data_IF_313596355236
#
_entry.id   IF_313596355236
#
_cell.length_a   1.000
_cell.length_b   1.000
_cell.length_c   1.000
_cell.angle_alpha   90.00
_cell.angle_beta   90.00
_cell.angle_gamma   90.00
#
_symmetry.space_group_name_H-M   'P 1'
#
loop_
_entity.id
_entity.type
_entity.pdbx_description
1 polymer ?
#
# COMPACT_ATOMS: atom_id res chain seq x y z
N UNK A 1 -39.69 13.86 30.74
CA UNK A 1 -38.36 14.09 29.60
C UNK A 1 -37.24 12.88 29.64
N UNK A 2 -36.68 12.51 30.78
CA UNK A 2 -35.80 10.91 31.09
C UNK A 2 -36.45 10.08 30.26
N UNK A 3 -37.76 9.76 30.56
CA UNK A 3 -38.20 8.34 30.11
C UNK A 3 -38.32 8.61 28.97
N UNK A 4 -38.73 9.32 27.84
CA UNK A 4 -38.85 9.67 26.61
C UNK A 4 -37.43 9.13 25.95
N UNK A 5 -36.18 9.98 26.60
CA UNK A 5 -35.10 9.95 25.90
C UNK A 5 -34.31 8.14 26.02
N UNK A 6 -35.14 8.06 27.38
CA UNK A 6 -35.11 6.47 27.69
C UNK A 6 -35.38 5.58 26.35
N UNK A 7 -36.18 5.37 26.10
CA UNK A 7 -36.93 5.21 25.24
C UNK A 7 -36.93 5.12 23.65
N UNK A 8 -36.11 6.70 23.34
CA UNK A 8 -35.46 7.32 22.35
C UNK A 8 -34.31 6.53 21.85
N UNK A 9 -33.61 6.10 23.21
CA UNK A 9 -32.24 5.28 22.89
C UNK A 9 -32.33 3.81 22.63
N UNK A 10 -33.10 3.35 23.32
CA UNK A 10 -33.66 2.36 23.34
C UNK A 10 -34.08 1.73 22.23
N UNK A 11 -35.04 2.58 21.54
CA UNK A 11 -35.46 2.58 19.60
C UNK A 11 -33.56 2.43 19.42
N UNK A 12 -32.97 3.49 19.26
CA UNK A 12 -31.63 3.84 18.45
C UNK A 12 -30.90 2.39 18.55
N UNK A 13 -30.74 1.90 19.70
CA UNK A 13 -30.05 0.44 19.71
C UNK A 13 -30.98 -0.41 19.09
N UNK A 14 -31.80 -0.77 19.50
CA UNK A 14 -32.66 -2.00 18.46
C UNK A 14 -32.73 -1.92 17.03
N UNK A 15 -32.28 -0.34 16.65
CA UNK A 15 -32.62 -0.04 14.58
C UNK A 15 -30.96 -0.24 14.82
N UNK A 16 -29.99 -0.08 15.25
CA UNK A 16 -28.62 -0.13 15.36
C UNK A 16 -28.38 -1.98 15.41
N UNK A 17 -28.82 -2.70 16.14
CA UNK A 17 -28.78 -3.93 16.79
C UNK A 17 -28.72 -5.14 15.36
N UNK A 18 -30.39 -4.63 14.59
CA UNK A 18 -31.22 -4.94 13.55
C UNK A 18 -30.64 -4.47 12.45
N UNK A 19 -29.92 -3.52 11.81
CA UNK A 19 -28.96 -2.89 10.96
C UNK A 19 -28.11 -3.79 10.86
N UNK A 20 -27.09 -4.44 12.09
CA UNK A 20 -26.09 -4.88 12.02
C UNK A 20 -26.13 -6.64 12.09
N UNK A 21 -27.27 -7.09 11.98
CA UNK A 21 -27.40 -8.34 11.85
C UNK A 21 -27.71 -8.55 10.45
N UNK A 22 -28.20 -7.79 9.83
CA UNK A 22 -28.40 -7.17 8.83
C UNK A 22 -27.86 -7.18 7.99
N UNK A 23 -26.40 -6.59 8.03
CA UNK A 23 -25.56 -5.97 7.53
C UNK A 23 -24.70 -7.69 7.26
N UNK A 24 -24.88 -8.67 7.95
CA UNK A 24 -24.37 -9.94 8.33
C UNK A 24 -24.32 -10.95 7.45
N UNK A 25 -25.90 -11.08 7.38
CA UNK A 25 -26.83 -11.69 6.75
C UNK A 25 -26.86 -11.19 5.19
N UNK A 26 -26.86 -10.09 4.69
CA UNK A 26 -26.22 -9.73 3.35
C UNK A 26 -25.52 -9.96 2.92
N UNK A 27 -24.17 -10.02 3.89
CA UNK A 27 -23.02 -10.61 3.26
C UNK A 27 -22.48 -12.18 2.96
N UNK A 28 -23.54 -12.79 4.19
CA UNK A 28 -23.35 -13.98 4.17
C UNK A 28 -24.19 -14.67 2.62
N UNK A 29 -25.35 -14.32 2.56
CA UNK A 29 -26.81 -14.43 1.70
C UNK A 29 -25.94 -14.19 -0.21
N UNK A 30 -24.70 -13.08 -0.19
CA UNK A 30 -24.01 -11.97 -1.47
C UNK A 30 -25.71 -11.67 -1.81
N UNK A 31 -26.43 -10.89 -1.17
CA UNK A 31 -27.68 -10.52 -1.68
C UNK A 31 -27.21 -8.85 -2.16
N UNK A 32 -26.26 -8.37 -1.52
CA UNK A 32 -25.89 -7.06 -1.67
C UNK A 32 -24.96 -6.65 -2.45
N UNK A 33 -24.87 -5.84 -3.72
CA UNK A 33 -23.94 -5.76 -5.35
C UNK A 33 -22.55 -4.89 -4.30
N UNK A 34 -22.76 -4.17 -3.08
CA UNK A 34 -21.87 -4.19 -1.92
C UNK A 34 -20.55 -5.33 -1.38
N UNK A 35 -21.48 -6.05 -2.09
CA UNK A 35 -20.53 -7.33 -1.35
C UNK A 35 -19.44 -7.51 -2.36
N UNK A 36 -19.52 -6.51 -3.82
CA UNK A 36 -18.83 -6.79 -5.65
C UNK A 36 -18.16 -5.49 -5.53
N UNK A 37 -18.49 -4.51 -4.45
CA UNK A 37 -17.87 -3.19 -5.10
C UNK A 37 -16.30 -3.30 -4.94
N UNK A 38 -15.66 -4.01 -4.35
CA UNK A 38 -14.54 -4.31 -4.19
C UNK A 38 -13.97 -5.22 -4.86
N UNK A 39 -13.41 -5.53 -6.48
CA UNK A 39 -13.23 -6.55 -7.49
C UNK A 39 -11.95 -7.75 -7.35
N UNK A 40 -11.21 -6.78 -6.31
CA UNK A 40 -10.01 -7.70 -5.68
C UNK A 40 -10.65 -8.32 -3.91
N UNK A 41 -11.67 -8.56 -4.03
CA UNK A 41 -11.80 -8.81 -2.58
C UNK A 41 -12.92 -9.63 -2.66
N UNK A 42 -12.55 -10.97 -2.02
CA UNK A 42 -13.04 -12.54 -1.85
C UNK A 42 -13.96 -12.94 -0.84
N UNK A 43 -15.17 -13.95 -1.05
CA UNK A 43 -15.84 -13.81 -0.17
C UNK A 43 -14.68 -14.71 0.92
N UNK A 44 -14.48 -13.92 2.41
CA UNK A 44 -13.92 -14.33 3.25
C UNK A 44 -14.22 -14.15 4.94
N UNK A 45 -13.64 -14.22 5.87
CA UNK A 45 -13.80 -13.79 7.12
C UNK A 45 -13.52 -12.30 7.15
N UNK A 46 -12.68 -12.20 6.23
CA UNK A 46 -11.61 -10.59 6.44
C UNK A 46 -12.54 -9.95 5.52
N UNK A 47 -13.08 -10.58 4.52
CA UNK A 47 -14.25 -9.40 3.64
C UNK A 47 -15.33 -9.27 4.57
N UNK A 48 -15.69 -10.33 4.95
CA UNK A 48 -16.80 -9.61 5.97
C UNK A 48 -16.99 -8.82 7.23
N UNK A 49 -15.92 -8.64 8.05
CA UNK A 49 -15.25 -7.56 8.71
C UNK A 49 -15.10 -6.11 7.92
N UNK A 50 -14.33 -6.10 6.78
CA UNK A 50 -14.53 -5.22 5.61
C UNK A 50 -15.58 -4.48 5.54
N UNK A 51 -16.51 -5.51 4.83
CA UNK A 51 -18.08 -4.84 5.16
C UNK A 51 -18.69 -4.47 5.82
N UNK A 52 -19.02 -5.10 7.14
CA UNK A 52 -19.60 -4.41 8.11
C UNK A 52 -18.79 -3.11 8.72
N UNK A 53 -17.48 -2.99 8.65
CA UNK A 53 -16.88 -1.64 9.11
C UNK A 53 -17.02 -0.70 8.04
N UNK A 54 -17.05 -0.63 6.37
CA UNK A 54 -17.34 0.22 5.43
C UNK A 54 -18.88 0.60 5.41
N UNK A 55 -19.83 0.08 5.87
CA UNK A 55 -20.96 0.29 6.07
C UNK A 55 -20.90 1.60 6.98
N UNK A 56 -20.77 0.81 8.49
CA UNK A 56 -21.04 1.55 9.50
C UNK A 56 -20.10 2.99 9.32
N UNK A 57 -18.82 3.33 8.69
CA UNK A 57 -17.92 4.03 8.52
C UNK A 57 -18.79 5.14 7.56
N UNK A 58 -19.32 4.60 6.21
CA UNK A 58 -19.56 5.40 5.41
C UNK A 58 -21.27 6.44 5.58
N UNK A 59 -21.59 5.35 6.99
CA UNK A 59 -22.71 5.84 7.45
C UNK A 59 -22.04 7.35 7.86
N UNK A 60 -21.14 7.06 9.11
CA UNK A 60 -20.64 7.83 9.41
C UNK A 60 -19.87 9.58 9.24
N UNK A 61 -19.57 9.17 7.78
CA UNK A 61 -19.12 10.09 6.93
C UNK A 61 -20.72 11.17 6.37
N UNK A 62 -21.39 10.35 5.63
CA UNK A 62 -22.58 11.08 5.21
C UNK A 62 -23.74 11.50 6.53
N UNK A 63 -23.29 10.96 7.66
CA UNK A 63 -25.00 11.16 8.41
C UNK A 63 -23.93 12.39 8.97
N UNK A 64 -22.68 12.56 9.89
CA UNK A 64 -22.11 13.39 10.82
C UNK A 64 -21.16 14.36 10.02
N UNK A 65 -20.29 13.99 8.97
CA UNK A 65 -18.90 14.62 8.36
C UNK A 65 -19.21 15.56 7.88
N UNK A 66 -20.34 15.00 6.49
CA UNK A 66 -20.84 15.59 5.46
C UNK A 66 -21.89 16.40 5.27
N UNK A 67 -22.20 17.61 4.71
CA UNK A 67 -23.09 18.35 4.72
C UNK A 67 -24.16 17.44 4.25
N UNK A 68 -25.28 17.73 4.77
CA UNK A 68 -26.73 17.28 3.89
C UNK A 68 -26.81 17.32 2.38
N UNK A 69 -26.69 18.38 2.05
CA UNK A 69 -26.50 18.67 0.52
C UNK A 69 -25.98 17.69 0.02
N UNK A 70 -24.46 16.94 0.00
CA UNK A 70 -23.36 16.70 -0.31
C UNK A 70 -23.82 15.24 0.08
N UNK A 71 -24.30 14.64 1.20
CA UNK A 71 -24.51 13.49 1.47
C UNK A 71 -25.64 13.14 0.47
N UNK A 72 -26.58 13.61 0.28
CA UNK A 72 -27.74 13.27 -0.68
C UNK A 72 -27.68 13.32 -1.80
N UNK A 73 -26.73 14.30 -2.67
CA UNK A 73 -26.71 14.25 -3.52
C UNK A 73 -25.38 12.97 -4.03
N UNK A 74 -24.68 12.65 -3.35
CA UNK A 74 -24.35 11.27 -3.47
C UNK A 74 -25.11 10.22 -3.12
N UNK A 75 -26.12 10.03 -2.48
CA UNK A 75 -27.24 9.17 -2.17
C UNK A 75 -28.14 8.79 -3.67
N UNK A 76 -28.68 10.24 -4.45
CA UNK A 76 -29.20 9.93 -5.51
C UNK A 76 -28.39 10.08 -6.66
N UNK A 77 -27.03 9.73 -6.89
CA UNK A 77 -25.78 9.38 -7.53
C UNK A 77 -26.18 10.21 -7.89
N UNK A 78 -26.06 12.11 -8.16
CA UNK A 78 -25.74 13.24 -8.91
C UNK A 78 -24.30 13.54 -8.94
N UNK A 79 -23.36 12.46 -7.67
CA UNK A 79 -21.71 12.34 -8.01
C UNK A 79 -21.77 11.25 -7.14
N UNK A 80 -20.34 10.83 -7.01
CA UNK A 80 -20.06 9.54 -6.30
C UNK A 80 -18.76 10.00 -5.75
N UNK A 81 -18.87 9.74 -4.41
CA UNK A 81 -17.74 10.00 -3.49
C UNK A 81 -16.86 8.49 -2.73
N UNK A 82 -15.50 8.50 -3.48
CA UNK A 82 -14.62 7.10 -3.37
C UNK A 82 -14.77 7.18 -1.87
N UNK A 83 -14.37 5.47 -1.39
CA UNK A 83 -13.68 5.34 -0.02
C UNK A 83 -14.20 5.86 1.01
N UNK A 84 -15.65 6.12 0.98
CA UNK A 84 -16.78 5.91 1.94
C UNK A 84 -16.37 5.25 3.28
N UNK A 85 -15.36 4.15 3.02
CA UNK A 85 -15.39 2.71 3.44
C UNK A 85 -14.68 2.98 4.88
N UNK A 86 -13.85 4.05 4.54
CA UNK A 86 -12.82 3.83 5.57
C UNK A 86 -12.13 5.98 5.92
N UNK A 87 -12.54 5.66 7.28
CA UNK A 87 -11.96 6.92 8.08
C UNK A 87 -10.38 7.47 7.79
N UNK A 88 -10.20 7.30 6.59
CA UNK A 88 -8.70 7.68 7.04
C UNK A 88 -8.54 8.52 5.36
N UNK A 89 -7.28 8.81 5.08
CA UNK A 89 -6.56 9.55 3.26
C UNK A 89 -6.70 7.83 2.34
N UNK A 90 -6.62 8.95 1.37
CA UNK A 90 -6.97 8.32 0.05
C UNK A 90 -5.55 7.28 -0.34
N UNK A 91 -4.59 7.72 -0.79
CA UNK A 91 -3.43 7.29 -1.46
C UNK A 91 -1.68 8.12 -0.48
N UNK A 92 -0.86 7.41 -0.60
CA UNK A 92 0.02 8.24 0.12
C UNK A 92 1.31 7.69 -0.88
N UNK A 93 2.46 8.87 -1.77
CA UNK A 93 3.92 8.43 -1.62
C UNK A 93 4.75 8.56 -0.65
N UNK A 94 5.61 8.02 -0.40
CA UNK A 94 6.31 8.04 0.70
C UNK A 94 7.93 8.35 0.19
N UNK A 95 8.44 9.25 0.94
CA UNK A 95 9.90 9.13 0.80
C UNK A 95 11.18 7.92 1.23
N UNK A 96 11.77 7.07 0.40
CA UNK A 96 12.16 5.98 0.35
C UNK A 96 13.99 6.57 0.65
N UNK A 97 13.89 7.85 1.20
CA UNK A 97 15.45 8.23 1.05
C UNK A 97 15.35 8.62 3.01
N UNK A 98 14.28 8.51 3.45
CA UNK A 98 13.64 8.99 4.69
C UNK A 98 13.87 7.76 5.51
N UNK A 99 12.71 6.53 4.88
CA UNK A 99 13.20 5.10 5.25
C UNK A 99 14.51 4.67 5.23
N UNK A 100 15.54 4.88 4.41
CA UNK A 100 16.66 4.48 4.38
C UNK A 100 17.66 5.40 5.18
N UNK A 101 17.03 6.53 5.41
CA UNK A 101 18.19 7.35 6.61
C UNK A 101 17.47 6.77 8.32
N UNK A 102 15.98 6.79 8.45
CA UNK A 102 15.93 6.19 9.59
C UNK A 102 15.29 5.05 10.01
N UNK A 103 15.44 4.22 9.07
CA UNK A 103 14.88 2.89 9.47
C UNK A 103 12.97 2.92 9.06
N UNK A 104 12.57 1.50 9.72
CA UNK A 104 10.92 1.44 9.83
C UNK A 104 10.72 1.51 11.10
N UNK A 105 10.42 3.29 11.94
CA UNK A 105 10.23 3.29 12.79
C UNK A 105 9.12 4.32 13.07
N UNK A 106 8.79 5.13 14.84
CA UNK A 106 7.65 5.96 14.73
C UNK A 106 6.43 5.67 15.40
N UNK A 107 6.28 4.19 15.79
CA UNK A 107 5.40 3.84 16.41
C UNK A 107 5.20 3.13 17.46
N UNK A 108 4.48 3.86 18.56
CA UNK A 108 4.57 3.85 20.03
C UNK A 108 4.30 2.13 20.34
N UNK A 109 5.10 1.50 21.00
CA UNK A 109 4.69 -0.13 21.45
C UNK A 109 4.82 -1.08 20.14
N UNK A 110 6.06 -0.50 19.24
CA UNK A 110 6.00 -1.59 17.91
C UNK A 110 7.45 -2.05 18.03
N UNK A 111 7.79 -2.76 17.18
CA UNK A 111 8.89 -2.86 17.25
C UNK A 111 9.48 -2.09 15.90
N UNK A 112 10.50 -1.60 15.80
CA UNK A 112 11.06 -0.66 15.26
C UNK A 112 12.60 -1.45 14.30
N UNK A 113 12.43 -1.07 13.43
CA UNK A 113 13.96 -1.37 12.73
C UNK A 113 14.77 -0.01 12.57
N UNK A 114 16.17 -0.71 13.16
CA UNK A 114 17.37 0.47 12.10
C UNK A 114 17.40 0.82 10.49
N UNK A 115 18.01 1.55 10.39
CA UNK A 115 18.01 1.74 8.63
C UNK A 115 18.50 0.60 7.97
N UNK A 116 18.69 0.29 6.98
CA UNK A 116 19.27 -0.96 6.27
C UNK A 116 20.34 -0.85 5.61
N UNK A 117 21.14 -1.97 5.77
CA UNK A 117 22.74 -1.99 5.35
C UNK A 117 23.03 -2.89 4.20
N UNK A 118 22.22 -3.58 3.38
CA UNK A 118 22.32 -4.68 2.69
C UNK A 118 21.03 -4.38 1.93
N UNK A 119 21.18 -4.79 0.69
CA UNK A 119 19.94 -4.87 -0.35
C UNK A 119 18.87 -5.37 -0.03
N UNK A 120 18.87 -6.79 0.05
CA UNK A 120 18.00 -7.94 0.82
C UNK A 120 17.04 -6.98 1.91
N UNK A 121 17.75 -6.41 2.81
CA UNK A 121 17.46 -6.11 3.98
C UNK A 121 16.53 -4.45 3.82
N UNK A 122 16.71 -3.86 2.63
CA UNK A 122 16.18 -2.71 2.25
C UNK A 122 15.23 -3.30 1.70
N UNK A 123 14.71 -4.14 0.44
CA UNK A 123 13.43 -4.56 0.01
C UNK A 123 13.01 -4.88 0.72
N UNK A 124 13.40 -5.98 2.26
CA UNK A 124 12.26 -6.43 3.18
C UNK A 124 11.61 -5.18 4.10
N UNK A 125 12.37 -3.81 4.21
CA UNK A 125 11.64 -2.97 5.10
C UNK A 125 10.62 -2.37 3.83
N UNK A 126 11.00 -2.19 2.90
CA UNK A 126 9.90 -1.51 1.86
C UNK A 126 8.30 -2.43 1.61
N UNK A 127 9.01 -4.03 1.72
CA UNK A 127 8.00 -4.53 2.03
C UNK A 127 7.08 -4.74 3.28
N UNK A 128 7.90 -4.28 4.54
CA UNK A 128 7.28 -4.69 5.73
C UNK A 128 6.25 -2.63 5.97
N UNK A 129 6.91 -1.95 5.19
CA UNK A 129 6.43 -0.34 5.18
C UNK A 129 5.10 -0.37 4.48
N UNK A 130 4.92 -0.75 3.25
CA UNK A 130 3.72 -0.97 2.33
C UNK A 130 3.18 -1.92 2.89
N UNK A 131 2.94 -2.79 3.59
CA UNK A 131 2.34 -3.61 3.97
C UNK A 131 1.36 -3.46 5.47
N UNK A 132 2.25 -2.39 6.35
CA UNK A 132 1.71 -2.00 7.69
C UNK A 132 0.97 -0.58 6.77
N UNK A 133 1.30 0.39 6.23
CA UNK A 133 0.67 1.69 6.20
C UNK A 133 -0.47 1.25 5.00
N UNK A 134 -0.46 0.29 3.86
CA UNK A 134 -1.23 -0.06 3.58
C UNK A 134 -2.84 -0.37 4.43
N UNK A 135 -3.18 -0.62 5.57
CA UNK A 135 -3.87 -0.42 6.71
C UNK A 135 -4.28 0.79 6.97
N UNK A 136 -3.59 1.94 7.22
CA UNK A 136 -3.63 3.27 7.55
C UNK A 136 -4.42 4.41 6.55
N UNK A 137 -4.74 3.54 4.92
CA UNK A 137 -5.06 4.59 3.85
C UNK A 137 -5.83 3.46 2.93
N UNK A 138 -7.14 4.04 2.17
CA UNK A 138 -7.25 3.50 1.39
C UNK A 138 -7.36 3.15 -0.06
N UNK A 139 -6.23 4.22 -0.41
CA UNK A 139 -5.98 3.24 -1.73
C UNK A 139 -4.24 3.18 -1.99
N UNK A 140 -3.69 3.39 -2.69
CA UNK A 140 -2.27 2.79 -3.47
C UNK A 140 -0.82 3.66 -2.67
N UNK A 141 0.11 2.65 -2.28
CA UNK A 141 0.98 2.99 -1.54
C UNK A 141 2.12 3.28 -2.44
N UNK A 142 2.94 4.44 -2.38
CA UNK A 142 4.43 3.90 -3.53
C UNK A 142 5.55 4.94 -2.66
N UNK A 143 6.24 4.29 -3.11
CA UNK A 143 7.57 4.69 -3.22
C UNK A 143 8.11 5.02 -5.03
N UNK A 144 9.38 6.53 -4.93
CA UNK A 144 10.16 6.83 -6.14
C UNK A 144 11.47 6.92 -6.06
N UNK A 145 12.40 7.07 -7.69
CA UNK A 145 13.33 6.71 -7.61
C UNK A 145 13.92 5.29 -6.90
N UNK A 146 13.17 4.38 -7.02
CA UNK A 146 13.76 2.95 -6.64
C UNK A 146 15.08 2.21 -6.81
N UNK A 147 15.08 2.33 -8.14
CA UNK A 147 16.14 1.91 -8.58
C UNK A 147 17.53 2.84 -8.17
N UNK A 148 17.19 4.21 -8.53
CA UNK A 148 18.09 4.84 -8.09
C UNK A 148 18.82 4.56 -6.61
N UNK A 149 17.66 4.63 -5.90
CA UNK A 149 17.53 4.58 -4.39
C UNK A 149 18.33 3.25 -3.94
N UNK A 150 18.27 2.40 -4.58
CA UNK A 150 18.84 1.13 -3.93
C UNK A 150 19.67 0.34 -5.13
N UNK A 151 20.30 1.02 -5.90
CA UNK A 151 21.63 0.92 -6.68
C UNK A 151 23.07 0.80 -5.51
N UNK A 152 22.91 1.82 -4.67
CA UNK A 152 24.14 2.00 -4.02
C UNK A 152 24.27 0.43 -3.16
N UNK A 153 23.07 0.04 -2.71
CA UNK A 153 23.39 -1.39 -1.85
C UNK A 153 23.68 -2.58 -2.59
N UNK A 154 23.82 -2.53 -3.97
CA UNK A 154 24.15 -3.57 -4.85
C UNK A 154 25.55 -3.56 -5.21
N UNK A 155 26.16 -2.35 -5.01
CA UNK A 155 27.68 -2.32 -5.18
C UNK A 155 28.34 -2.44 -3.57
N UNK A 156 27.64 -1.76 -2.50
CA UNK A 156 28.39 -1.98 -1.27
C UNK A 156 28.47 -3.58 -0.62
N UNK A 157 27.95 -4.29 -1.16
CA UNK A 157 27.00 -5.91 -1.05
C UNK A 157 27.85 -6.11 -2.19
N UNK A 158 28.42 -5.73 -2.65
CA UNK A 158 29.17 -6.44 -4.57
C UNK A 158 28.42 -7.90 -4.73
N UNK A 159 27.01 -7.38 -5.33
CA UNK A 159 26.56 -8.31 -5.59
C UNK A 159 26.25 -8.31 -6.91
N UNK A 160 26.70 -10.15 -7.20
CA UNK A 160 26.35 -10.62 -8.54
C UNK A 160 24.76 -10.52 -9.48
N UNK A 161 25.04 -10.64 -10.64
CA UNK A 161 23.54 -11.00 -10.83
C UNK A 161 22.84 -11.67 -10.25
N UNK A 162 23.12 -12.68 -10.22
CA UNK A 162 22.51 -13.73 -9.64
C UNK A 162 21.29 -13.71 -8.46
N UNK A 163 22.99 -12.83 -7.69
CA UNK A 163 22.39 -12.33 -5.98
C UNK A 163 20.91 -11.10 -6.35
N UNK A 164 21.63 -10.17 -7.02
CA UNK A 164 20.20 -9.47 -7.22
C UNK A 164 18.84 -10.13 -7.69
N UNK A 165 19.27 -10.54 -8.88
CA UNK A 165 17.74 -11.14 -9.44
C UNK A 165 17.24 -12.67 -8.16
N UNK A 166 17.99 -13.29 -7.60
CA UNK A 166 17.27 -13.58 -6.46
C UNK A 166 16.56 -12.78 -5.19
N UNK A 167 17.25 -12.04 -4.97
CA UNK A 167 16.52 -10.70 -4.02
C UNK A 167 15.44 -10.19 -4.63
N UNK A 168 15.55 -9.24 -6.08
CA UNK A 168 14.48 -9.28 -7.03
C UNK A 168 13.40 -10.23 -6.62
N UNK A 169 13.45 -11.50 -6.58
CA UNK A 169 12.21 -12.53 -7.00
C UNK A 169 11.55 -12.33 -5.48
N UNK A 170 12.51 -12.65 -4.49
CA UNK A 170 11.93 -12.25 -2.94
C UNK A 170 11.09 -11.09 -2.78
N UNK A 171 11.32 -9.96 -3.47
CA UNK A 171 10.91 -8.52 -3.20
C UNK A 171 9.41 -8.64 -3.93
N UNK A 172 9.38 -8.98 -5.28
CA UNK A 172 8.41 -9.43 -6.25
C UNK A 172 7.19 -10.48 -5.86
N UNK A 173 7.42 -11.50 -5.42
CA UNK A 173 6.96 -12.35 -4.62
C UNK A 173 6.11 -12.06 -3.59
N UNK A 174 7.06 -11.17 -2.56
CA UNK A 174 6.30 -11.06 -0.83
C UNK A 174 5.14 -9.56 -1.12
N UNK A 175 5.65 -8.96 -2.60
CA UNK A 175 4.73 -7.95 -2.91
C UNK A 175 3.50 -8.54 -3.52
N UNK A 176 3.11 -9.58 -3.96
CA UNK A 176 2.10 -10.27 -4.13
C UNK A 176 1.04 -11.00 -2.90
N UNK A 177 1.80 -11.02 -1.69
CA UNK A 177 1.50 -12.11 -1.24
C UNK A 177 0.31 -11.20 -0.90
N UNK A 178 -1.19 -12.40 -0.71
CA UNK A 178 -2.27 -11.32 -0.06
C UNK A 178 -2.63 -11.28 1.18
N UNK A 179 -2.38 -10.82 1.83
CA UNK A 179 -2.41 -10.48 3.21
C UNK A 179 -3.10 -9.42 3.51
N UNK A 180 -3.75 -8.18 3.04
CA UNK A 180 -4.45 -7.01 3.10
C UNK A 180 -6.09 -7.65 3.70
N UNK A 181 -6.56 -7.05 4.67
CA UNK A 181 -8.20 -7.11 4.28
C UNK A 181 -8.78 -7.84 3.62
N UNK A 182 -9.54 -8.98 3.46
CA UNK A 182 -10.69 -9.26 2.60
C UNK A 182 -9.27 -10.52 1.22
N UNK A 183 -8.07 -10.44 1.61
CA UNK A 183 -7.28 -11.50 1.02
C UNK A 183 -7.05 -10.80 -0.23
N UNK A 184 -6.81 -9.67 -0.16
CA UNK A 184 -6.16 -8.36 -0.90
C UNK A 184 -4.59 -8.46 -1.09
N UNK A 185 -3.95 -8.28 -1.94
CA UNK A 185 -2.66 -7.53 -2.06
C UNK A 185 -2.49 -6.24 -2.10
N UNK A 186 -1.39 -5.61 -1.39
CA UNK A 186 -1.12 -4.36 -1.56
C UNK A 186 -1.61 -3.38 -2.45
N UNK A 187 -2.45 -2.76 -2.92
CA UNK A 187 -1.86 -1.82 -3.78
C UNK A 187 -0.55 -0.67 -4.11
N UNK A 188 -0.10 -1.24 -4.78
CA UNK A 188 1.73 -0.46 -4.67
C UNK A 188 2.40 0.33 -5.94
N UNK A 189 3.33 1.13 -5.95
CA UNK A 189 3.27 1.27 -7.18
C UNK A 189 4.91 1.98 -6.90
N UNK A 190 5.80 1.54 -7.37
CA UNK A 190 6.86 1.89 -8.13
C UNK A 190 7.58 2.58 -8.72
N UNK A 191 8.21 4.04 -8.37
CA UNK A 191 8.75 4.80 -10.03
C UNK A 191 10.51 4.37 -9.98
N UNK A 192 10.97 4.23 -11.53
CA UNK A 192 12.51 3.44 -11.72
C UNK A 192 12.60 4.76 -12.76
N UNK A 193 13.94 5.01 -12.26
CA UNK A 193 14.10 6.30 -13.39
C UNK A 193 14.79 5.45 -14.64
N UNK A 194 15.95 4.39 -14.70
CA UNK A 194 16.43 3.52 -15.61
C UNK A 194 17.48 4.67 -15.82
N UNK A 195 17.82 5.59 -16.15
CA UNK A 195 19.06 6.02 -16.24
C UNK A 195 19.31 7.06 -14.91
N UNK A 196 20.22 7.48 -14.33
CA UNK A 196 20.46 8.41 -12.94
C UNK A 196 19.76 9.34 -13.44
N UNK A 197 18.84 10.47 -12.60
CA UNK A 197 18.05 11.63 -12.54
C UNK A 197 19.27 12.63 -12.49
N UNK A 198 19.21 13.81 -12.91
CA UNK A 198 20.30 14.67 -12.75
C UNK A 198 19.89 15.30 -11.46
N UNK A 199 18.86 15.78 -11.25
CA UNK A 199 18.89 16.34 -10.07
C UNK A 199 19.25 15.62 -8.85
N UNK A 200 19.46 14.23 -9.08
CA UNK A 200 19.81 13.40 -7.99
C UNK A 200 20.88 12.71 -8.12
N UNK A 201 21.71 12.91 -9.61
CA UNK A 201 23.18 12.45 -9.94
C UNK A 201 24.33 13.05 -8.64
N UNK A 202 24.17 14.09 -8.16
CA UNK A 202 25.33 14.79 -7.55
C UNK A 202 25.12 14.56 -5.92
N UNK A 203 23.80 13.70 -5.53
CA UNK A 203 23.56 13.83 -4.01
C UNK A 203 24.54 12.31 -3.84
N UNK A 204 25.14 12.66 -2.28
CA UNK A 204 25.70 11.77 -1.80
C UNK A 204 24.89 10.34 -1.26
N UNK A 205 24.97 9.06 -2.02
CA UNK A 205 24.36 7.72 -2.02
C UNK A 205 23.78 7.42 -0.15
N UNK A 206 22.93 6.81 0.01
CA UNK A 206 22.65 6.31 1.35
C UNK A 206 22.23 4.39 1.72
N UNK A 207 23.32 4.57 2.34
CA UNK A 207 23.54 2.87 2.78
C UNK A 207 23.82 3.19 4.62
N UNK A 208 23.44 1.91 5.16
CA UNK A 208 22.53 2.25 6.57
C UNK A 208 22.82 3.46 7.30
N UNK A 209 21.65 4.31 6.82
CA UNK A 209 21.38 5.02 7.78
C UNK A 209 22.40 6.69 7.36
N UNK A 210 23.41 6.46 6.35
CA UNK A 210 24.71 7.54 6.44
C UNK A 210 24.54 7.57 4.71
N UNK A 211 25.06 8.91 4.08
CA UNK A 211 24.89 9.68 3.71
C UNK A 211 26.85 9.20 3.42
N UNK A 212 27.41 8.69 1.95
CA UNK A 212 28.55 8.56 1.62
C UNK A 212 29.13 9.78 0.52
N UNK A 213 30.01 9.43 0.54
CA UNK A 213 31.19 10.23 -0.29
C UNK A 213 30.70 9.89 -1.86
N UNK A 214 30.68 8.99 -1.88
CA UNK A 214 30.06 7.98 -3.31
C UNK A 214 28.34 9.16 -3.59
N UNK A 215 28.46 9.35 -5.05
CA UNK A 215 27.21 10.10 -5.46
C UNK A 215 25.98 9.11 -6.85
N UNK A 216 24.76 9.59 -6.44
CA UNK A 216 24.42 8.58 -7.28
C UNK A 216 24.65 8.12 -9.05
N UNK A 217 25.40 9.75 -9.42
CA UNK A 217 25.99 9.07 -10.64
C UNK A 217 27.00 8.26 -11.02
N UNK A 218 27.72 7.70 -10.19
CA UNK A 218 28.26 7.01 -10.31
C UNK A 218 27.89 5.16 -10.12
N UNK A 219 26.47 5.08 -10.32
CA UNK A 219 25.51 3.45 -9.71
C UNK A 219 24.71 3.06 -11.11
N UNK A 220 25.07 3.85 -12.30
CA UNK A 220 24.14 3.31 -13.19
C UNK A 220 24.58 1.70 -13.84
N UNK A 221 25.31 1.40 -13.37
CA UNK A 221 25.33 0.01 -13.72
C UNK A 221 25.05 -1.05 -12.91
N UNK A 222 24.40 -0.41 -11.90
CA UNK A 222 23.88 -1.33 -10.57
C UNK A 222 22.63 -0.84 -10.78
N UNK A 223 22.24 0.16 -11.63
CA UNK A 223 20.67 0.75 -11.81
C UNK A 223 20.58 -0.82 -12.98
N UNK A 224 21.15 -0.46 -14.11
CA UNK A 224 20.93 -1.30 -15.18
C UNK A 224 20.89 -3.01 -14.60
N UNK A 225 21.47 -3.17 -13.46
CA UNK A 225 21.29 -4.64 -12.58
C UNK A 225 19.94 -4.68 -12.49
N UNK A 226 19.73 -3.90 -11.67
CA UNK A 226 18.11 -3.91 -10.85
C UNK A 226 17.17 -4.36 -11.38
N UNK A 227 17.10 -2.95 -12.98
CA UNK A 227 16.12 -2.90 -13.87
C UNK A 227 15.73 -4.28 -14.38
N UNK A 228 17.08 -4.93 -15.07
CA UNK A 228 17.35 -5.90 -15.68
C UNK A 228 16.85 -7.03 -14.73
N UNK A 229 16.88 -7.08 -13.57
CA UNK A 229 16.37 -8.18 -12.54
C UNK A 229 15.19 -7.98 -12.26
N UNK A 230 14.86 -6.98 -12.58
CA UNK A 230 13.08 -6.76 -12.11
C UNK A 230 12.09 -7.25 -12.93
N UNK A 231 12.44 -7.02 -14.29
CA UNK A 231 12.00 -6.83 -15.45
C UNK A 231 12.11 -8.25 -15.78
N UNK A 232 13.08 -9.28 -15.76
CA UNK A 232 12.86 -10.63 -15.80
C UNK A 232 12.11 -11.56 -14.72
N UNK A 233 11.98 -11.55 -13.67
CA UNK A 233 11.15 -11.59 -12.31
C UNK A 233 9.78 -11.09 -13.15
N UNK A 234 9.38 -10.10 -13.41
CA UNK A 234 8.16 -9.74 -13.53
C UNK A 234 7.83 -10.54 -15.22
N UNK A 235 8.54 -10.52 -15.45
CA UNK A 235 7.70 -11.58 -16.86
C UNK A 235 7.72 -13.10 -16.61
N UNK A 236 8.25 -13.62 -15.50
CA UNK A 236 8.39 -15.13 -15.52
C UNK A 236 7.63 -15.37 -14.54
N UNK A 237 6.95 -14.72 -14.21
CA UNK A 237 5.96 -14.71 -13.20
C UNK A 237 5.66 -15.69 -12.38
N UNK A 238 4.68 -16.80 -11.74
CA UNK A 238 4.46 -17.24 -10.56
C UNK A 238 4.93 -18.86 -10.97
N UNK A 239 4.71 -19.89 -10.16
CA UNK A 239 4.94 -21.34 -10.34
C UNK A 239 3.63 -22.10 -11.07
N UNK A 240 2.64 -20.89 -11.68
CA UNK A 240 1.47 -21.65 -12.13
C UNK A 240 1.14 -20.83 -13.78
N UNK A 241 2.46 -20.08 -13.85
CA UNK A 241 2.71 -18.83 -15.29
C UNK A 241 1.77 -17.83 -14.93
N UNK A 242 1.29 -17.29 -13.99
CA UNK A 242 0.75 -16.23 -13.89
C UNK A 242 1.43 -14.61 -13.52
N UNK A 243 1.15 -13.86 -14.10
CA UNK A 243 2.21 -12.54 -14.39
C UNK A 243 1.83 -12.19 -12.98
N UNK A 244 2.78 -11.63 -12.23
CA UNK A 244 2.34 -10.53 -10.90
C UNK A 244 2.16 -9.25 -11.62
N UNK A 245 0.71 -8.91 -10.66
CA UNK A 245 0.47 -7.43 -10.64
C UNK A 245 1.18 -5.98 -9.99
N UNK A 246 1.62 -6.65 -8.51
CA UNK A 246 2.86 -5.70 -8.13
C UNK A 246 4.03 -5.97 -7.82
N UNK A 247 4.54 -4.89 -7.56
CA UNK A 247 4.36 -3.58 -7.40
C UNK A 247 4.17 -3.18 -9.01
N UNK A 248 3.21 -2.24 -9.23
CA UNK A 248 2.85 -1.20 -10.67
C UNK A 248 4.22 -0.72 -10.89
N UNK A 249 5.06 -0.76 -12.01
CA UNK A 249 6.07 -0.48 -12.23
C UNK A 249 6.16 0.74 -13.16
N UNK A 250 6.41 2.13 -13.00
CA UNK A 250 6.06 3.29 -13.69
C UNK A 250 7.71 3.68 -14.03
N UNK A 251 8.12 3.44 -15.05
CA UNK A 251 9.38 3.97 -15.81
C UNK A 251 9.62 5.30 -16.40
N UNK A 252 10.03 6.06 -15.92
CA UNK A 252 10.31 7.58 -15.79
C UNK A 252 11.22 7.42 -17.33
N UNK A 253 10.98 7.77 -18.58
CA UNK A 253 11.79 8.01 -19.80
C UNK A 253 11.74 9.68 -20.20
N UNK A 254 13.18 9.69 -20.35
CA UNK A 254 13.67 10.71 -20.42
C UNK A 254 14.32 10.56 -21.74
N UNK A 255 14.38 12.24 -22.75
CA UNK A 255 15.11 12.01 -24.06
C UNK A 255 16.66 12.33 -24.13
N UNK A 256 16.61 12.22 -23.04
CA UNK A 256 18.41 12.65 -22.67
C UNK A 256 19.02 11.65 -22.07
#
# INVERSE_FOLDING_TARGET
ILYRQQREQLRATRSFMQESIEAIDSYLTQEDWRVKENANMGYSLQGLNNHIASNITSNYWLNKIYPESVAEAHKKGDYHIHDLGMLSVYCCGWDLKDLLLQGFTGAYGKVQSAPAKHFRTALGQMVNFFYTLQGEAAGAQAFASVDTLLAPFIRFDSLTYAEVKQSMQEFVFNMNVPTRVGFQTPFTNITLDMTVPQNMAHEGVIVGGVVKDATYAEFQAEMDMFNKAFCEVMMEGDASGRIFTFPIPTYNITSE
#
